data_IF_314906066858
#
_entry.id   IF_314906066858
#
_cell.length_a   1.000
_cell.length_b   1.000
_cell.length_c   1.000
_cell.angle_alpha   90.00
_cell.angle_beta   90.00
_cell.angle_gamma   90.00
#
_symmetry.space_group_name_H-M   'P 1'
#
loop_
_entity.id
_entity.type
_entity.pdbx_description
1 polymer ?
#
# COMPACT_ATOMS: atom_id res chain seq x y z
N UNK A 1 18.75 -30.32 59.75
CA UNK A 1 19.00 -30.76 58.39
C UNK A 1 17.80 -30.26 57.24
N UNK A 2 18.00 -28.48 57.23
CA UNK A 2 16.76 -28.10 56.14
C UNK A 2 17.54 -26.93 55.58
N UNK A 3 18.53 -26.62 55.73
CA UNK A 3 19.30 -25.49 55.10
C UNK A 3 20.65 -25.41 54.48
N UNK A 4 20.84 -26.39 53.53
CA UNK A 4 21.76 -26.34 52.84
C UNK A 4 21.38 -26.82 50.71
N UNK A 5 20.03 -27.37 50.55
CA UNK A 5 19.60 -27.43 49.55
C UNK A 5 19.21 -26.63 48.90
N UNK A 6 18.70 -25.43 48.87
CA UNK A 6 17.89 -24.16 48.20
C UNK A 6 18.92 -23.34 47.59
N UNK A 7 20.64 -23.76 47.54
CA UNK A 7 21.30 -22.34 47.31
C UNK A 7 21.96 -23.30 46.08
N UNK A 8 21.97 -24.38 45.53
CA UNK A 8 22.86 -25.15 44.51
C UNK A 8 21.79 -25.03 42.86
N UNK A 9 20.44 -24.47 43.39
CA UNK A 9 19.78 -24.73 42.16
C UNK A 9 19.60 -23.31 41.69
N UNK A 10 19.88 -22.09 42.18
CA UNK A 10 19.52 -20.65 41.53
C UNK A 10 21.16 -20.28 41.08
N UNK A 11 22.51 -21.74 41.31
CA UNK A 11 23.13 -20.81 40.19
C UNK A 11 23.82 -21.30 38.95
N UNK A 12 22.97 -22.93 39.14
CA UNK A 12 23.03 -23.88 37.76
C UNK A 12 22.08 -23.15 36.95
N UNK A 13 21.35 -22.61 37.05
CA UNK A 13 20.22 -21.96 36.20
C UNK A 13 20.95 -20.66 35.36
N UNK A 14 21.38 -19.99 35.96
CA UNK A 14 21.61 -18.56 35.67
C UNK A 14 22.88 -18.85 34.69
N UNK A 15 24.11 -19.63 35.12
CA UNK A 15 24.95 -19.83 33.64
C UNK A 15 23.98 -20.83 32.11
N UNK A 16 23.17 -20.69 32.40
CA UNK A 16 22.57 -21.89 31.29
C UNK A 16 21.34 -21.01 30.60
N UNK A 17 21.05 -19.59 30.99
CA UNK A 17 19.98 -18.93 30.55
C UNK A 17 21.11 -17.75 29.88
N UNK A 18 22.02 -17.49 30.43
CA UNK A 18 23.27 -16.58 29.94
C UNK A 18 23.54 -17.00 28.21
N UNK A 19 23.46 -18.28 28.10
CA UNK A 19 23.90 -18.98 27.04
C UNK A 19 22.90 -19.57 26.14
N UNK A 20 21.41 -18.87 26.43
CA UNK A 20 20.55 -19.57 25.69
C UNK A 20 19.46 -18.09 25.25
N UNK A 21 19.87 -16.92 25.37
CA UNK A 21 19.66 -16.17 25.18
C UNK A 21 20.54 -16.20 23.12
N UNK A 22 20.42 -17.23 22.34
CA UNK A 22 20.02 -17.11 20.94
C UNK A 22 19.01 -15.34 20.93
N UNK A 23 19.74 -14.43 20.81
CA UNK A 23 19.08 -13.00 20.73
C UNK A 23 18.16 -13.46 19.50
N UNK A 24 16.58 -13.43 20.26
CA UNK A 24 15.75 -14.02 19.21
C UNK A 24 15.77 -12.38 18.40
N UNK A 25 16.17 -12.97 16.82
CA UNK A 25 16.00 -12.00 16.20
C UNK A 25 15.15 -10.64 15.74
N UNK A 26 15.71 -9.52 15.83
CA UNK A 26 14.49 -8.37 16.00
C UNK A 26 13.81 -8.52 14.66
N UNK A 27 12.44 -7.97 14.75
CA UNK A 27 11.61 -8.04 14.01
C UNK A 27 11.73 -6.71 13.04
N UNK A 28 11.63 -6.87 11.15
CA UNK A 28 11.17 -5.81 10.62
C UNK A 28 9.55 -5.31 10.98
N UNK A 29 9.81 -4.30 11.41
CA UNK A 29 8.33 -3.61 11.47
C UNK A 29 7.85 -3.13 10.44
N UNK A 30 6.82 -3.60 9.66
CA UNK A 30 5.87 -2.86 8.41
C UNK A 30 5.06 -2.21 8.74
N UNK A 31 4.69 -0.98 7.98
CA UNK A 31 3.03 -0.29 8.70
C UNK A 31 2.62 -0.52 7.19
N UNK A 32 1.46 -0.76 7.47
CA UNK A 32 0.76 -0.96 5.98
C UNK A 32 -0.76 -0.51 5.93
N UNK A 33 -1.32 -0.66 4.93
CA UNK A 33 -2.77 -0.90 4.96
C UNK A 33 -3.45 -2.44 4.55
N UNK A 34 -3.25 -3.62 4.90
CA UNK A 34 -3.81 -4.67 4.05
C UNK A 34 -4.88 -4.90 5.30
N UNK A 35 -5.77 -6.33 5.00
CA UNK A 35 -7.18 -6.84 5.76
C UNK A 35 -8.69 -6.04 5.74
N UNK A 36 -8.37 -4.94 5.08
CA UNK A 36 -9.12 -4.14 4.12
C UNK A 36 -9.10 -4.72 2.88
N UNK A 37 -10.18 -5.88 2.33
CA UNK A 37 -9.53 -6.81 1.09
C UNK A 37 -9.93 -5.28 0.11
N UNK A 38 -8.77 -4.72 -0.65
CA UNK A 38 -8.55 -3.52 -1.36
C UNK A 38 -6.99 -3.91 -2.20
N UNK A 39 -7.28 -4.62 -3.42
CA UNK A 39 -6.34 -5.17 -3.76
C UNK A 39 -4.81 -4.99 -3.83
N UNK A 40 -4.88 -3.16 -4.32
CA UNK A 40 -3.55 -2.53 -4.16
C UNK A 40 -3.22 -2.67 -2.53
N UNK A 41 -3.70 -2.77 -1.64
CA UNK A 41 -3.10 -2.46 -0.40
C UNK A 41 -2.60 -3.59 0.35
N UNK A 42 -3.40 -4.41 -0.44
CA UNK A 42 -2.90 -6.41 -0.43
C UNK A 42 -1.55 -6.75 -1.14
N UNK A 43 -1.41 -6.09 -2.26
CA UNK A 43 -0.85 -6.24 -3.15
C UNK A 43 0.57 -5.60 -2.83
N UNK A 44 0.09 -4.55 -2.15
CA UNK A 44 2.17 -3.79 -1.46
C UNK A 44 2.32 -4.63 -0.82
N UNK A 45 1.48 -5.30 0.13
CA UNK A 45 2.03 -5.63 1.46
C UNK A 45 2.45 -6.95 0.87
N UNK A 46 1.93 -7.80 0.27
CA UNK A 46 1.86 -8.95 -0.09
C UNK A 46 3.31 -9.21 -1.08
N UNK A 47 4.19 -8.01 -1.82
CA UNK A 47 5.34 -8.13 -2.54
C UNK A 47 6.34 -7.87 -1.58
N UNK A 48 5.89 -6.85 -0.34
CA UNK A 48 7.60 -6.98 0.42
C UNK A 48 7.55 -8.26 1.22
N UNK A 49 6.20 -8.73 1.86
CA UNK A 49 6.45 -10.08 2.43
C UNK A 49 7.29 -10.96 1.58
N UNK A 50 6.78 -11.38 0.36
CA UNK A 50 7.35 -11.97 -0.48
C UNK A 50 9.04 -11.41 -0.65
N UNK A 51 9.24 -10.90 -1.08
CA UNK A 51 10.40 -10.16 -1.26
C UNK A 51 11.36 -10.40 0.35
N UNK A 52 10.90 -10.30 1.20
CA UNK A 52 11.08 -10.04 2.57
C UNK A 52 11.82 -12.07 3.03
N UNK A 53 10.37 -12.60 2.52
CA UNK A 53 10.70 -13.94 2.61
C UNK A 53 11.50 -14.42 2.15
N UNK A 54 12.08 -14.31 1.09
CA UNK A 54 12.76 -14.69 -0.05
C UNK A 54 14.85 -14.31 0.73
N UNK A 55 14.61 -13.30 1.14
CA UNK A 55 16.25 -12.73 1.05
C UNK A 55 16.36 -12.73 2.46
N UNK A 56 15.46 -12.92 4.10
CA UNK A 56 15.39 -12.89 4.85
C UNK A 56 14.57 -13.75 5.81
N UNK A 57 14.50 -15.56 5.22
CA UNK A 57 13.22 -16.04 5.83
C UNK A 57 13.32 -16.51 6.97
N UNK A 58 14.31 -15.86 7.95
CA UNK A 58 15.10 -16.24 9.45
C UNK A 58 14.21 -15.14 10.39
N UNK A 59 14.14 -14.02 9.87
CA UNK A 59 14.10 -12.71 10.62
C UNK A 59 12.46 -12.70 10.61
N UNK A 60 11.87 -12.46 12.12
CA UNK A 60 10.45 -12.41 12.09
C UNK A 60 9.95 -10.78 11.14
N UNK A 61 8.68 -10.65 10.34
CA UNK A 61 8.42 -9.72 10.25
C UNK A 61 6.99 -9.15 10.61
N UNK A 62 6.76 -8.19 11.31
CA UNK A 62 5.83 -7.61 11.90
C UNK A 62 5.25 -6.53 11.15
N UNK A 63 3.67 -7.31 10.89
CA UNK A 63 2.93 -5.94 9.69
C UNK A 63 1.60 -5.52 10.47
N UNK A 64 1.84 -4.10 10.84
CA UNK A 64 1.05 -3.45 11.61
C UNK A 64 0.07 -2.97 10.66
N UNK A 65 -1.47 -3.01 10.31
CA UNK A 65 -2.14 -3.04 9.62
C UNK A 65 -3.65 -2.85 10.27
N UNK A 66 -4.60 -2.16 9.27
CA UNK A 66 -5.97 -1.52 9.46
C UNK A 66 -6.93 -3.42 10.36
N UNK A 67 -6.01 -4.28 9.96
CA UNK A 67 -7.23 -5.66 10.09
C UNK A 67 -6.35 -6.39 10.07
N UNK A 68 -5.45 -6.98 11.22
CA UNK A 68 -4.20 -8.20 11.14
C UNK A 68 -5.04 -9.87 10.99
N UNK A 69 -6.53 -9.64 11.80
CA UNK A 69 -7.27 -10.92 10.87
C UNK A 69 -7.19 -11.38 9.70
N UNK A 70 -7.73 -10.72 9.22
CA UNK A 70 -8.02 -10.49 7.27
C UNK A 70 -6.97 -10.38 6.93
N UNK A 71 -5.80 -9.72 7.01
CA UNK A 71 -4.75 -10.01 6.54
C UNK A 71 -3.69 -10.94 6.43
N UNK A 72 -3.58 -11.68 7.75
CA UNK A 72 -2.82 -13.05 8.17
C UNK A 72 -3.33 -14.15 7.54
N UNK A 73 -4.58 -13.98 7.45
CA UNK A 73 -5.22 -15.20 6.07
C UNK A 73 -5.35 -15.01 4.30
N UNK A 74 -5.31 -13.79 4.49
CA UNK A 74 -4.88 -13.23 2.59
C UNK A 74 -3.22 -13.56 2.52
N UNK A 75 -2.85 -13.02 3.25
CA UNK A 75 -0.90 -13.52 3.45
C UNK A 75 -0.11 -14.22 4.01
N UNK A 76 -1.11 -15.04 4.45
CA UNK A 76 -0.19 -16.06 5.29
C UNK A 76 1.37 -16.86 4.37
N UNK A 77 1.28 -17.00 3.29
CA UNK A 77 1.70 -18.03 2.57
C UNK A 77 3.09 -17.43 2.02
N UNK A 78 2.98 -15.88 2.32
CA UNK A 78 3.99 -14.77 1.80
C UNK A 78 5.29 -14.47 2.27
N UNK A 79 5.33 -15.09 3.87
CA UNK A 79 6.75 -14.81 4.26
C UNK A 79 6.06 -16.05 5.72
N UNK A 80 7.54 -16.87 6.03
CA UNK A 80 7.49 -17.85 7.27
C UNK A 80 7.30 -17.55 8.62
N UNK A 81 7.51 -16.06 8.52
CA UNK A 81 7.69 -15.83 9.89
C UNK A 81 6.71 -14.36 9.98
N UNK A 82 5.94 -14.12 9.25
CA UNK A 82 5.04 -12.65 9.43
C UNK A 82 3.67 -13.05 10.29
N UNK A 83 3.50 -11.71 11.37
CA UNK A 83 3.05 -11.35 12.39
C UNK A 83 2.09 -10.77 11.96
N UNK A 84 0.98 -10.60 12.33
CA UNK A 84 0.15 -9.68 12.28
C UNK A 84 -0.25 -8.65 13.02
N UNK A 85 -0.03 -7.42 13.33
CA UNK A 85 -0.66 -6.49 14.30
C UNK A 85 -1.32 -4.94 14.45
N UNK A 86 -1.37 -4.45 15.17
CA UNK A 86 -2.68 -3.04 14.45
C UNK A 86 -2.13 -2.23 15.57
N UNK A 87 -1.02 -1.85 16.17
CA UNK A 87 -0.80 -1.30 17.66
C UNK A 87 -0.41 0.09 16.95
N UNK A 88 0.13 0.63 16.04
CA UNK A 88 0.32 1.99 15.28
C UNK A 88 -1.20 2.29 14.92
N UNK A 89 -1.92 1.97 13.91
CA UNK A 89 -3.38 1.99 13.89
C UNK A 89 -3.91 2.27 14.80
N UNK A 90 -4.00 1.73 15.78
CA UNK A 90 -5.28 1.57 16.94
C UNK A 90 -4.62 2.72 18.02
N UNK A 91 -3.27 3.20 18.26
CA UNK A 91 -2.70 4.16 18.62
C UNK A 91 -3.35 5.74 18.17
N UNK A 92 -3.78 5.37 16.32
CA UNK A 92 -3.85 6.17 16.06
C UNK A 92 -5.76 6.71 15.83
N UNK A 93 -6.69 5.69 15.95
CA UNK A 93 -7.95 5.31 16.06
C UNK A 93 -8.40 5.67 17.46
N UNK A 94 -7.94 5.08 18.64
CA UNK A 94 -8.10 4.99 19.75
C UNK A 94 -7.34 5.64 20.70
N UNK A 95 -7.10 7.08 20.95
CA UNK A 95 -7.04 8.21 20.78
C UNK A 95 -8.08 8.85 21.88
N UNK A 96 -7.41 10.27 22.83
CA UNK A 96 -8.73 10.77 23.40
C UNK A 96 -9.26 11.92 22.26
N UNK A 97 -8.91 11.74 21.20
CA UNK A 97 -9.37 13.08 20.61
C UNK A 97 -10.31 12.68 19.52
N UNK A 98 -11.38 12.87 18.66
CA UNK A 98 -12.02 12.57 17.49
C UNK A 98 -11.80 11.82 16.14
N UNK A 99 -12.51 11.35 15.80
CA UNK A 99 -11.90 10.58 14.85
C UNK A 99 -11.31 11.81 13.77
N UNK A 100 -10.40 11.94 12.85
CA UNK A 100 -10.11 13.32 12.45
C UNK A 100 -9.74 14.24 12.82
N UNK A 101 -9.63 13.95 14.06
CA UNK A 101 -9.07 15.11 15.01
C UNK A 101 -7.94 16.09 14.56
N UNK A 102 -7.46 17.30 15.21
CA UNK A 102 -6.83 18.11 14.99
C UNK A 102 -5.46 16.79 15.04
N UNK A 103 -4.64 16.90 14.30
CA UNK A 103 -3.26 15.70 13.50
C UNK A 103 -2.25 16.19 14.71
N UNK A 104 -1.82 17.44 15.48
CA UNK A 104 -0.92 17.43 16.14
C UNK A 104 -1.57 17.12 17.37
N UNK A 105 -2.54 16.97 18.48
CA UNK A 105 -2.98 16.38 19.09
C UNK A 105 -2.86 15.15 18.95
N UNK A 106 -3.19 14.32 17.84
CA UNK A 106 -3.44 12.79 17.98
C UNK A 106 -1.72 12.18 17.58
N UNK A 107 -0.80 12.95 17.07
CA UNK A 107 0.74 12.50 16.60
C UNK A 107 1.04 12.83 17.70
N UNK A 108 1.16 13.84 18.76
CA UNK A 108 1.44 13.95 20.34
C UNK A 108 0.86 12.52 20.84
N UNK A 109 -0.09 12.40 21.46
CA UNK A 109 -0.39 11.40 21.65
C UNK A 109 0.50 9.75 21.51
N UNK A 110 0.03 9.65 20.05
CA UNK A 110 1.02 8.64 19.29
C UNK A 110 2.85 8.27 19.64
N UNK A 111 3.05 9.46 19.83
CA UNK A 111 4.72 10.12 19.93
C UNK A 111 4.88 9.70 21.41
N UNK A 112 3.72 10.03 22.49
CA UNK A 112 3.57 9.75 24.21
C UNK A 112 3.58 8.38 24.08
N UNK A 113 2.57 7.81 23.62
CA UNK A 113 2.19 6.23 23.88
C UNK A 113 3.52 5.34 23.49
N UNK A 114 4.07 5.66 22.24
CA UNK A 114 5.40 4.94 22.00
C UNK A 114 6.86 4.98 23.12
N UNK A 115 6.99 5.92 23.77
CA UNK A 115 7.54 6.71 25.11
C UNK A 115 7.13 5.75 25.87
N UNK A 116 6.12 5.86 26.19
CA UNK A 116 5.12 5.01 27.63
C UNK A 116 4.01 4.75 27.39
N UNK A 117 4.18 2.98 27.49
CA UNK A 117 2.88 2.24 27.32
C UNK A 117 2.20 2.12 28.05
N UNK A 118 1.86 2.98 28.98
CA UNK A 118 1.27 3.04 30.33
C UNK A 118 -0.13 4.07 29.89
N UNK A 119 0.54 5.22 28.61
CA UNK A 119 -0.31 5.90 28.05
C UNK A 119 -1.49 5.21 27.30
N UNK A 120 -1.32 3.82 26.68
CA UNK A 120 -2.21 3.01 25.81
C UNK A 120 -1.81 1.70 26.08
N UNK A 121 -2.56 1.08 27.49
CA UNK A 121 -2.44 0.01 28.26
C UNK A 121 -2.62 -1.34 27.41
N UNK A 122 -3.98 -0.89 26.56
CA UNK A 122 -4.23 -1.99 25.81
C UNK A 122 -3.87 -2.75 24.64
N UNK A 123 -2.44 -1.72 24.03
CA UNK A 123 -1.72 -1.65 23.23
C UNK A 123 -0.22 -2.08 23.83
N UNK A 124 0.05 -2.13 25.37
CA UNK A 124 1.23 -2.14 25.80
C UNK A 124 2.31 -3.39 25.26
N UNK A 125 1.58 -4.11 24.34
CA UNK A 125 2.97 -5.79 24.07
C UNK A 125 3.06 -5.30 22.31
N UNK A 126 2.49 -4.69 22.15
CA UNK A 126 2.94 -3.82 20.00
C UNK A 126 3.91 -3.01 20.44
N UNK A 127 3.18 -2.46 21.53
CA UNK A 127 4.51 -0.97 22.19
C UNK A 127 5.83 -1.54 22.70
N UNK A 128 5.89 -2.08 23.52
CA UNK A 128 7.00 -3.02 23.78
C UNK A 128 8.19 -3.57 22.83
N UNK A 129 6.94 -4.44 21.72
CA UNK A 129 7.87 -4.78 20.68
C UNK A 129 8.51 -3.82 19.99
N UNK A 130 7.30 -2.62 19.68
CA UNK A 130 8.49 -1.51 19.02
C UNK A 130 9.89 -1.25 19.92
N UNK A 131 9.75 -1.04 20.82
CA UNK A 131 10.66 -0.46 22.03
C UNK A 131 12.13 -1.38 22.23
N UNK A 132 11.52 -2.58 22.01
CA UNK A 132 12.80 -3.37 22.31
C UNK A 132 12.85 -4.62 21.18
N UNK A 133 12.25 -4.97 20.64
CA UNK A 133 12.21 -5.99 19.60
C UNK A 133 12.32 -5.64 18.19
N UNK A 134 12.51 -4.53 17.65
CA UNK A 134 12.45 -3.97 15.96
C UNK A 134 14.11 -3.87 15.91
N UNK A 135 14.36 -4.14 14.73
CA UNK A 135 15.59 -4.12 14.03
C UNK A 135 15.38 -2.67 12.89
N UNK A 136 14.33 -2.51 12.19
CA UNK A 136 14.12 -1.32 11.69
C UNK A 136 12.63 -0.98 11.25
N UNK A 137 12.22 0.13 10.99
CA UNK A 137 10.50 0.37 10.75
C UNK A 137 10.79 0.72 8.93
N UNK A 138 9.57 0.13 8.67
CA UNK A 138 9.04 0.49 7.62
C UNK A 138 7.52 0.87 6.58
N UNK A 139 7.30 1.73 6.68
CA UNK A 139 6.17 2.06 6.09
C UNK A 139 5.96 2.11 4.62
N UNK A 140 5.13 1.38 4.36
CA UNK A 140 4.42 0.65 3.00
C UNK A 140 3.76 2.11 2.33
N UNK A 141 4.22 1.55 1.18
CA UNK A 141 3.48 2.37 -0.21
C UNK A 141 1.44 2.09 -0.23
N UNK A 142 1.13 3.27 -0.12
CA UNK A 142 -0.25 3.56 -0.33
C UNK A 142 -0.57 4.65 -0.05
N UNK A 143 -2.15 4.69 -0.30
CA UNK A 143 -3.09 6.04 -0.08
C UNK A 143 -3.47 6.41 1.06
N UNK A 144 -3.29 5.64 1.89
CA UNK A 144 -3.88 5.46 3.51
C UNK A 144 -3.72 6.63 4.61
N UNK A 145 -2.63 7.37 3.63
CA UNK A 145 -2.04 8.40 4.54
C UNK A 145 -2.32 9.64 3.95
N UNK A 146 -3.57 10.12 3.51
CA UNK A 146 -4.44 11.56 2.91
C UNK A 146 -4.11 12.37 4.16
N UNK A 147 -4.28 13.05 4.02
CA UNK A 147 -3.75 14.55 4.81
C UNK A 147 -4.80 14.91 5.32
N UNK A 148 -6.27 14.34 5.44
CA UNK A 148 -7.64 14.53 6.12
C UNK A 148 -7.74 13.39 6.60
N UNK A 149 -6.99 12.57 6.62
CA UNK A 149 -7.48 11.07 7.11
C UNK A 149 -6.40 10.87 8.63
N UNK A 150 -6.35 12.23 9.61
CA UNK A 150 -5.81 12.57 10.61
C UNK A 150 -5.29 11.63 11.52
N UNK A 151 -6.16 10.54 11.75
CA UNK A 151 -5.82 9.41 12.63
C UNK A 151 -4.72 8.69 11.82
N UNK A 152 -4.90 8.00 10.49
CA UNK A 152 -4.01 7.41 9.82
C UNK A 152 -2.66 8.37 9.41
N UNK A 153 -2.82 9.60 9.23
CA UNK A 153 -1.38 10.25 8.95
C UNK A 153 -0.76 10.52 10.23
N UNK A 154 -1.13 10.36 11.53
CA UNK A 154 -0.34 10.50 12.90
C UNK A 154 0.41 9.12 13.14
N UNK A 155 0.39 8.64 12.10
CA UNK A 155 1.83 7.24 12.07
C UNK A 155 2.68 7.42 12.11
N UNK A 156 2.64 8.64 11.31
CA UNK A 156 4.16 9.25 10.77
C UNK A 156 5.11 9.62 12.14
N UNK A 157 4.62 9.57 13.46
CA UNK A 157 5.46 10.14 14.28
C UNK A 157 5.73 9.31 14.51
N UNK A 158 5.71 7.85 14.21
CA UNK A 158 6.91 7.16 14.48
C UNK A 158 8.40 6.73 13.38
N UNK A 159 8.10 7.96 12.70
CA UNK A 159 9.54 8.56 12.30
C UNK A 159 10.63 9.77 13.34
N UNK A 160 10.23 10.31 13.48
CA UNK A 160 10.97 11.01 14.94
C UNK A 160 11.13 10.35 16.20
N UNK A 161 10.30 9.69 16.56
CA UNK A 161 10.48 8.09 17.41
C UNK A 161 11.71 7.40 17.30
N UNK A 162 11.77 6.66 16.16
CA UNK A 162 12.48 5.81 15.90
C UNK A 162 13.66 6.87 16.15
N UNK A 163 14.06 7.74 14.98
CA UNK A 163 15.16 8.59 14.77
C UNK A 163 16.22 8.58 16.03
N UNK A 164 15.25 9.19 16.98
CA UNK A 164 15.66 9.40 18.44
C UNK A 164 15.92 8.14 19.08
N UNK A 165 16.21 7.03 18.96
CA UNK A 165 16.40 5.93 19.39
C UNK A 165 17.16 5.30 18.28
N UNK A 166 17.55 5.87 17.19
CA UNK A 166 18.51 5.26 16.05
C UNK A 166 18.03 3.61 15.42
N UNK A 167 16.83 4.02 15.36
CA UNK A 167 16.01 2.87 15.12
C UNK A 167 15.96 2.90 13.22
N UNK A 168 16.79 2.48 12.35
CA UNK A 168 16.12 2.43 11.08
C UNK A 168 15.12 3.04 10.52
N UNK A 169 14.71 3.83 10.16
CA UNK A 169 13.35 4.16 9.47
C UNK A 169 12.68 4.57 8.19
N UNK A 170 12.36 3.99 7.33
CA UNK A 170 11.75 4.41 5.75
C UNK A 170 10.28 4.08 5.70
N UNK A 171 10.02 5.04 4.69
CA UNK A 171 8.62 5.30 3.93
C UNK A 171 8.87 5.34 2.36
N UNK A 172 8.14 4.27 1.87
CA UNK A 172 8.13 4.14 0.32
C UNK A 172 6.79 4.05 -0.40
N UNK A 173 6.77 4.88 -1.64
CA UNK A 173 6.02 4.89 -2.12
C UNK A 173 4.23 5.34 -1.51
N UNK A 174 4.60 6.51 -0.62
CA UNK A 174 2.63 7.20 0.18
C UNK A 174 2.76 7.76 -0.68
N UNK A 175 1.35 8.18 -0.83
CA UNK A 175 0.53 9.13 -1.36
C UNK A 175 0.17 9.83 -0.13
N UNK A 176 0.03 11.54 0.24
CA UNK A 176 -0.45 12.32 1.04
C UNK A 176 -1.82 13.05 0.59
N UNK A 177 -1.85 13.08 -0.95
CA UNK A 177 -2.43 14.21 -0.95
C UNK A 177 -4.29 13.57 -1.36
N UNK A 178 -5.00 14.70 -0.81
CA UNK A 178 -5.37 16.16 -0.51
C UNK A 178 -4.34 16.21 0.85
N UNK A 179 -3.56 17.06 1.02
CA UNK A 179 -3.02 17.44 2.54
C UNK A 179 -2.82 19.17 2.41
N UNK A 180 -3.11 19.42 3.22
CA UNK A 180 -2.78 21.32 3.58
C UNK A 180 -2.90 21.24 5.10
N UNK A 181 -2.25 23.06 5.27
CA UNK A 181 -2.95 23.31 6.79
C UNK A 181 -1.79 22.31 7.67
N UNK A 182 -2.71 22.20 8.81
CA UNK A 182 -1.99 21.79 10.12
C UNK A 182 -1.05 20.40 9.33
N UNK A 183 -2.19 19.41 8.92
CA UNK A 183 -1.81 18.35 8.46
C UNK A 183 -0.44 18.12 7.34
N UNK A 184 -0.75 19.27 6.61
CA UNK A 184 1.26 19.36 5.77
C UNK A 184 2.03 19.48 7.03
N UNK A 185 1.84 20.83 7.76
CA UNK A 185 3.16 21.71 8.36
C UNK A 185 4.06 20.11 9.63
N UNK A 186 2.76 19.32 9.78
CA UNK A 186 3.21 17.88 10.40
C UNK A 186 4.08 16.48 9.89
N UNK A 187 3.42 16.58 8.45
CA UNK A 187 4.11 15.65 7.52
C UNK A 187 5.08 16.04 6.66
N UNK A 188 5.48 17.41 6.98
CA UNK A 188 6.73 18.13 6.87
C UNK A 188 7.82 17.91 7.82
N UNK A 189 7.43 18.13 8.68
CA UNK A 189 8.15 17.83 9.67
C UNK A 189 8.65 16.66 10.43
N UNK A 190 7.75 15.28 10.25
CA UNK A 190 8.02 14.00 10.29
C UNK A 190 8.97 13.36 9.32
N UNK A 191 8.84 13.48 7.83
CA UNK A 191 9.43 13.56 7.24
C UNK A 191 10.91 13.27 6.94
N UNK A 192 10.91 14.71 7.60
CA UNK A 192 12.84 15.03 7.95
C UNK A 192 13.42 14.07 8.48
N UNK A 193 12.29 13.29 9.48
CA UNK A 193 13.07 12.03 10.75
C UNK A 193 13.79 10.47 9.87
N UNK A 194 12.80 10.86 8.36
CA UNK A 194 12.83 9.59 8.19
C UNK A 194 14.54 9.06 7.33
N UNK A 195 15.19 8.07 7.59
CA UNK A 195 16.32 7.73 6.97
C UNK A 195 16.18 7.73 4.76
N UNK A 196 14.90 7.26 5.11
CA UNK A 196 14.58 7.25 3.64
C UNK A 196 12.89 7.61 3.40
N UNK A 197 12.68 8.70 2.78
CA UNK A 197 11.35 9.18 2.40
C UNK A 197 10.84 9.18 0.86
N UNK A 198 10.02 8.21 0.22
CA UNK A 198 9.51 8.20 -1.38
C UNK A 198 7.82 8.44 -1.02
N UNK A 199 7.64 9.10 -2.07
CA UNK A 199 6.63 9.45 -2.53
C UNK A 199 5.72 9.21 -3.36
N UNK A 200 4.63 8.52 -3.87
CA UNK A 200 4.27 7.96 -5.32
C UNK A 200 4.08 8.74 -6.44
N UNK A 201 3.85 10.42 -5.94
CA UNK A 201 3.31 11.59 -6.70
C UNK A 201 3.94 12.91 -6.45
N UNK A 202 4.14 13.42 -7.64
CA UNK A 202 5.00 14.71 -8.06
C UNK A 202 3.81 15.41 -7.25
N UNK A 203 2.86 16.17 -6.64
CA UNK A 203 1.78 16.86 -5.71
C UNK A 203 2.46 16.32 -4.47
N UNK A 204 2.41 15.76 -3.76
CA UNK A 204 2.52 15.22 -2.19
C UNK A 204 4.17 15.51 -2.66
N UNK A 205 5.04 15.36 -3.29
CA UNK A 205 6.51 15.61 -3.06
C UNK A 205 6.61 17.11 -3.46
N UNK A 206 6.39 17.54 -3.68
CA UNK A 206 5.64 19.79 -4.05
C UNK A 206 5.37 20.18 -2.96
N UNK A 207 4.18 19.43 -2.07
CA UNK A 207 3.53 20.17 -0.87
C UNK A 207 4.48 19.69 0.10
N UNK A 208 5.44 18.89 0.38
CA UNK A 208 6.35 18.19 1.46
C UNK A 208 7.69 18.99 1.17
N UNK A 209 7.88 19.62 0.05
CA UNK A 209 8.88 20.48 0.16
C UNK A 209 8.78 21.88 0.44
N UNK A 210 7.97 22.16 0.66
CA UNK A 210 7.62 23.42 0.50
C UNK A 210 8.37 24.60 0.17
N UNK A 211 9.03 24.18 -1.74
CA UNK A 211 9.68 25.14 -2.11
C UNK A 211 11.21 25.02 -1.80
N UNK A 212 12.07 24.42 -0.66
CA UNK A 212 12.65 24.06 -0.36
C UNK A 212 13.85 23.57 -1.31
N UNK A 213 14.65 23.96 -1.62
CA UNK A 213 15.39 23.99 -3.10
C UNK A 213 17.15 23.22 -3.32
N UNK A 214 17.63 22.57 -2.14
CA UNK A 214 18.60 21.57 -1.82
C UNK A 214 18.38 20.41 -1.11
N UNK A 215 18.46 20.99 0.40
CA UNK A 215 18.95 19.81 1.41
C UNK A 215 17.45 19.09 1.80
N UNK A 216 16.25 19.55 1.65
CA UNK A 216 14.87 18.88 1.84
C UNK A 216 14.90 18.25 0.10
N UNK A 217 15.17 18.48 -0.93
CA UNK A 217 15.04 17.91 -1.68
C UNK A 217 15.39 16.16 -2.05
N UNK A 218 16.98 15.68 -0.78
CA UNK A 218 17.39 14.49 -0.76
C UNK A 218 16.57 13.71 0.06
N UNK A 219 16.11 14.33 0.70
CA UNK A 219 14.80 13.65 1.99
C UNK A 219 14.17 13.00 1.25
N UNK A 220 12.91 13.90 0.29
CA UNK A 220 12.12 13.58 -0.12
C UNK A 220 11.83 13.32 -1.74
N UNK A 221 11.73 11.94 -2.04
CA UNK A 221 11.91 11.47 -3.40
C UNK A 221 10.38 11.07 -3.66
N UNK A 222 10.14 11.26 -5.59
CA UNK A 222 9.11 10.86 -6.21
C UNK A 222 9.79 9.32 -6.37
N UNK A 223 9.07 8.42 -6.49
CA UNK A 223 9.69 7.07 -6.78
C UNK A 223 8.29 6.22 -7.22
N UNK A 224 8.34 5.04 -7.98
CA UNK A 224 7.57 4.17 -8.01
C UNK A 224 6.31 3.90 -7.10
N UNK A 225 5.45 3.14 -7.30
CA UNK A 225 4.57 2.24 -6.40
C UNK A 225 5.12 1.25 -6.03
N UNK A 226 5.40 0.99 -4.51
CA UNK A 226 5.99 -0.53 -3.89
C UNK A 226 5.39 -1.19 -4.29
N UNK A 227 4.11 -1.43 -5.48
CA UNK A 227 3.70 -2.98 -5.98
C UNK A 227 4.77 -3.59 -7.22
N UNK A 228 5.71 -2.41 -7.60
CA UNK A 228 6.75 -2.68 -8.31
C UNK A 228 7.84 -3.32 -7.62
N UNK A 229 8.27 -3.29 -6.55
CA UNK A 229 9.53 -4.33 -5.41
C UNK A 229 9.62 -5.61 -6.17
N UNK A 230 9.05 -6.56 -6.47
CA UNK A 230 9.07 -7.43 -7.22
C UNK A 230 8.83 -7.55 -9.06
N UNK A 231 8.78 -6.85 -9.50
CA UNK A 231 8.53 -6.90 -10.67
C UNK A 231 7.36 -7.20 -11.42
N UNK A 232 6.32 -7.23 -10.53
CA UNK A 232 4.88 -7.79 -10.71
C UNK A 232 5.06 -9.13 -11.74
N UNK A 233 6.19 -9.84 -11.14
CA UNK A 233 6.45 -11.25 -12.01
C UNK A 233 5.59 -12.38 -11.40
N UNK A 234 4.99 -12.39 -10.23
CA UNK A 234 3.52 -13.25 -10.22
C UNK A 234 2.40 -12.74 -9.53
N UNK A 235 1.87 -11.55 -9.94
CA UNK A 235 1.11 -11.35 -9.25
C UNK A 235 -0.48 -11.00 -10.54
N UNK A 236 -0.16 -11.92 -11.56
CA UNK A 236 -0.80 -11.57 -12.78
C UNK A 236 -1.91 -13.31 -12.51
N UNK A 237 -2.73 -13.69 -12.80
CA UNK A 237 -3.33 -14.81 -13.48
C UNK A 237 -3.60 -15.54 -14.73
N UNK A 238 -3.68 -16.54 -14.77
CA UNK A 238 -3.38 -17.18 -15.93
C UNK A 238 -3.66 -16.49 -16.86
N UNK A 239 -3.25 -15.99 -18.53
CA UNK A 239 -4.38 -15.44 -19.25
C UNK A 239 -5.21 -16.28 -19.79
N UNK A 240 -5.25 -17.40 -20.09
CA UNK A 240 -6.49 -18.75 -20.39
C UNK A 240 -7.89 -17.97 -20.45
N UNK A 241 -8.53 -17.77 -21.37
CA UNK A 241 -10.05 -17.49 -20.95
C UNK A 241 -10.01 -15.92 -20.64
N UNK A 242 -9.28 -15.15 -20.43
CA UNK A 242 -9.68 -13.99 -19.99
C UNK A 242 -10.24 -12.79 -21.23
N UNK A 243 -11.16 -12.26 -20.77
CA UNK A 243 -12.03 -11.30 -21.76
C UNK A 243 -11.08 -10.32 -22.59
N UNK A 244 -11.64 -10.11 -23.82
CA UNK A 244 -10.77 -9.29 -24.39
C UNK A 244 -11.02 -7.21 -24.00
N UNK A 245 -11.72 -7.15 -23.22
CA UNK A 245 -12.56 -5.97 -22.58
C UNK A 245 -12.68 -6.06 -21.09
N UNK A 246 -12.07 -5.42 -20.34
CA UNK A 246 -11.96 -5.77 -18.83
C UNK A 246 -12.32 -3.96 -18.27
N UNK A 247 -13.04 -4.18 -17.35
CA UNK A 247 -14.03 -3.05 -17.05
C UNK A 247 -13.58 -3.46 -15.24
N UNK A 248 -12.84 -1.90 -14.18
CA UNK A 248 -13.13 -1.85 -13.02
C UNK A 248 -13.39 -0.54 -12.36
N UNK A 249 -14.66 -0.39 -11.94
CA UNK A 249 -14.68 0.64 -11.43
C UNK A 249 -16.00 0.70 -10.02
N UNK A 250 -14.60 1.83 -9.27
CA UNK A 250 -15.19 1.99 -7.61
C UNK A 250 -16.44 3.43 -8.31
N UNK A 251 -17.57 3.02 -7.26
CA UNK A 251 -18.76 4.39 -6.97
C UNK A 251 -18.78 5.09 -5.88
N UNK A 252 -17.61 4.92 -4.73
CA UNK A 252 -17.70 5.76 -3.72
C UNK A 252 -17.23 6.93 -3.65
N UNK A 253 -16.48 7.35 -4.80
CA UNK A 253 -15.68 8.25 -4.39
C UNK A 253 -16.58 9.75 -5.45
N UNK A 254 -17.73 8.99 -6.40
CA UNK A 254 -18.37 9.62 -7.05
C UNK A 254 -19.63 10.05 -6.44
N UNK A 255 -19.94 12.05 -6.51
CA UNK A 255 -21.07 12.36 -6.36
C UNK A 255 -22.93 11.48 -6.91
N UNK A 256 -22.68 11.18 -8.29
CA UNK A 256 -23.54 10.59 -9.00
C UNK A 256 -22.87 9.17 -9.84
N UNK A 257 -23.39 8.49 -9.13
CA UNK A 257 -23.30 7.03 -9.98
C UNK A 257 -23.61 6.65 -10.96
N UNK A 258 -25.22 7.13 -10.97
CA UNK A 258 -25.59 7.29 -13.00
C UNK A 258 -24.94 7.49 -13.87
N UNK A 259 -24.07 8.57 -13.50
CA UNK A 259 -23.90 9.17 -14.65
C UNK A 259 -22.04 8.98 -15.11
N UNK A 260 -21.54 8.02 -13.65
CA UNK A 260 -20.40 7.18 -13.77
C UNK A 260 -20.73 5.98 -14.65
N UNK A 261 -21.89 5.46 -14.86
CA UNK A 261 -21.93 4.03 -15.07
C UNK A 261 -22.44 4.31 -16.88
N UNK A 262 -22.89 5.87 -17.11
CA UNK A 262 -23.60 5.99 -18.22
C UNK A 262 -21.95 5.93 -18.95
N UNK A 263 -21.06 7.18 -18.01
CA UNK A 263 -19.73 6.97 -18.98
C UNK A 263 -19.65 5.64 -19.41
N UNK A 264 -19.59 5.04 -18.58
CA UNK A 264 -18.62 3.75 -18.74
C UNK A 264 -18.94 2.76 -19.89
N UNK A 265 -20.64 2.95 -20.03
CA UNK A 265 -21.45 2.22 -21.10
C UNK A 265 -21.12 3.44 -22.56
N UNK A 266 -21.23 4.62 -22.41
CA UNK A 266 -20.96 4.96 -23.51
C UNK A 266 -19.52 5.23 -24.47
N UNK A 267 -18.64 5.03 -23.49
CA UNK A 267 -17.03 4.44 -23.71
C UNK A 267 -16.76 2.89 -23.93
N UNK A 268 -17.60 2.17 -23.49
CA UNK A 268 -17.43 0.66 -24.14
C UNK A 268 -17.85 0.75 -25.64
N UNK A 269 -19.00 1.66 -25.83
CA UNK A 269 -19.43 2.08 -27.11
C UNK A 269 -18.51 2.95 -28.09
N UNK A 270 -18.56 3.30 -27.63
CA UNK A 270 -17.12 4.34 -28.66
C UNK A 270 -16.09 3.19 -28.93
N UNK A 271 -15.76 2.25 -28.09
CA UNK A 271 -14.66 1.12 -28.48
C UNK A 271 -15.25 0.60 -29.10
N UNK A 272 -16.19 0.12 -29.66
CA UNK A 272 -17.11 -0.60 -30.21
C UNK A 272 -17.33 -2.21 -29.97
N UNK A 273 -17.48 -2.08 -28.40
CA UNK A 273 -17.74 -3.42 -27.99
C UNK A 273 -19.08 -3.21 -28.30
N UNK A 274 -19.55 -4.89 -28.65
CA UNK A 274 -20.65 -5.55 -29.26
C UNK A 274 -21.77 -6.00 -27.56
N UNK A 275 -22.88 -6.33 -27.75
CA UNK A 275 -23.29 -6.37 -26.25
C UNK A 275 -23.46 -7.69 -26.02
N UNK A 276 -22.95 -8.96 -26.59
CA UNK A 276 -22.85 -9.84 -26.81
C UNK A 276 -21.08 -10.34 -26.48
N UNK A 277 -20.21 -9.48 -26.71
CA UNK A 277 -19.22 -9.40 -26.30
C UNK A 277 -18.46 -9.93 -25.06
N UNK A 278 -17.66 -10.97 -24.75
CA UNK A 278 -17.14 -10.93 -23.56
C UNK A 278 -16.33 -9.99 -22.90
N UNK A 279 -16.73 -9.62 -21.55
CA UNK A 279 -16.23 -8.02 -20.57
C UNK A 279 -15.84 -8.74 -19.22
N UNK A 280 -15.10 -8.88 -18.65
CA UNK A 280 -14.62 -8.83 -17.33
C UNK A 280 -15.08 -7.48 -16.67
N UNK A 281 -15.53 -8.17 -15.61
CA UNK A 281 -15.87 -6.80 -14.19
C UNK A 281 -15.28 -7.72 -13.38
N UNK A 282 -13.79 -6.98 -12.96
CA UNK A 282 -12.84 -6.98 -12.05
C UNK A 282 -13.50 -6.19 -10.68
N UNK A 283 -13.74 -7.22 -9.42
CA UNK A 283 -13.86 -6.23 -8.12
C UNK A 283 -12.27 -6.60 -7.39
N UNK A 284 -12.01 -4.78 -6.74
CA UNK A 284 -10.59 -4.84 -6.45
C UNK A 284 -11.22 -4.13 -4.84
N UNK A 285 -12.12 -3.74 -4.95
CA UNK A 285 -12.63 -3.40 -3.31
C UNK A 285 -14.12 -4.18 -3.09
N UNK A 286 -14.10 -4.71 -2.44
CA UNK A 286 -15.95 -5.96 -2.35
C UNK A 286 -16.61 -4.56 -2.00
N UNK A 287 -17.79 -5.06 -3.02
CA UNK A 287 -18.97 -4.32 -3.03
C UNK A 287 -19.04 -2.81 -3.83
N UNK A 288 -17.75 -2.16 -3.48
CA UNK A 288 -17.71 -0.66 -4.08
C UNK A 288 -17.89 -1.19 -5.91
N UNK A 289 -16.86 -1.99 -6.09
CA UNK A 289 -16.85 -1.94 -7.73
C UNK A 289 -17.87 -3.06 -8.28
N UNK A 290 -18.23 -3.40 -7.48
CA UNK A 290 -19.79 -4.57 -7.95
C UNK A 290 -20.65 -4.05 -9.12
N UNK A 291 -21.36 -2.88 -8.24
CA UNK A 291 -22.40 -2.10 -8.75
C UNK A 291 -22.59 -1.84 -10.21
N UNK A 292 -21.48 -1.82 -10.90
CA UNK A 292 -21.68 -1.74 -12.40
C UNK A 292 -21.70 -2.77 -13.28
N UNK A 293 -21.38 -3.73 -12.61
CA UNK A 293 -22.14 -5.77 -13.27
C UNK A 293 -23.66 -5.83 -13.72
N UNK A 294 -24.55 -4.98 -13.00
CA UNK A 294 -25.33 -5.00 -12.74
C UNK A 294 -26.21 -4.11 -13.43
N UNK A 295 -25.62 -2.85 -13.84
CA UNK A 295 -26.21 -1.90 -14.74
C UNK A 295 -25.60 -2.69 -16.19
N UNK A 296 -24.84 -3.18 -16.45
CA UNK A 296 -24.18 -3.44 -17.43
C UNK A 296 -25.32 -4.18 -18.09
N UNK A 297 -25.84 -5.24 -17.27
CA UNK A 297 -26.64 -6.58 -17.56
C UNK A 297 -27.99 -5.93 -17.98
N UNK A 298 -28.83 -4.48 -17.33
CA UNK A 298 -30.00 -3.98 -17.67
C UNK A 298 -29.54 -3.20 -18.86
N UNK A 299 -28.63 -3.10 -19.38
CA UNK A 299 -28.21 -2.28 -20.55
C UNK A 299 -27.84 -2.88 -22.13
N UNK A 300 -28.44 -4.80 -21.48
CA UNK A 300 -28.02 -5.72 -22.53
C UNK A 300 -26.45 -6.13 -22.97
N UNK A 301 -25.97 -5.78 -22.16
CA UNK A 301 -24.72 -6.48 -22.30
C UNK A 301 -24.65 -8.06 -21.68
N UNK A 302 -24.99 -9.30 -22.20
CA UNK A 302 -25.27 -10.40 -21.90
C UNK A 302 -24.12 -11.71 -21.61
N UNK A 303 -22.77 -10.80 -22.07
CA UNK A 303 -21.57 -12.27 -22.14
C UNK A 303 -20.97 -11.47 -20.78
N UNK A 304 -21.02 -11.27 -19.56
CA UNK A 304 -20.76 -10.61 -18.61
C UNK A 304 -19.96 -11.52 -17.49
N UNK A 305 -18.57 -11.80 -16.90
CA UNK A 305 -17.75 -12.66 -16.51
C UNK A 305 -17.35 -11.75 -15.13
N UNK A 306 -17.80 -11.70 -13.99
CA UNK A 306 -17.44 -11.33 -12.67
C UNK A 306 -15.80 -11.78 -12.18
N UNK A 307 -15.29 -11.06 -11.45
CA UNK A 307 -14.23 -11.34 -11.27
C UNK A 307 -13.69 -10.74 -9.80
N UNK A 308 -14.27 -11.19 -8.71
CA UNK A 308 -14.56 -10.86 -7.28
C UNK A 308 -13.26 -10.74 -6.45
N UNK A 309 -12.88 -9.76 -5.85
CA UNK A 309 -11.55 -9.52 -5.34
C UNK A 309 -10.92 -10.86 -4.68
N UNK A 310 -11.93 -11.97 -3.85
CA UNK A 310 -11.20 -13.07 -3.85
C UNK A 310 -10.72 -14.03 -4.73
N UNK A 311 -11.00 -14.23 -5.96
CA UNK A 311 -10.64 -14.72 -6.96
C UNK A 311 -8.99 -13.87 -7.45
N UNK A 312 -9.14 -12.79 -7.17
CA UNK A 312 -8.31 -12.03 -7.85
C UNK A 312 -6.74 -12.10 -6.59
N UNK A 313 -7.25 -11.74 -5.40
CA UNK A 313 -6.09 -12.29 -4.12
C UNK A 313 -5.63 -13.51 -4.49
N UNK A 314 -6.34 -14.76 -4.90
CA UNK A 314 -5.67 -16.46 -4.90
C UNK A 314 -5.34 -16.92 -6.03
N UNK A 315 -5.94 -16.18 -7.41
CA UNK A 315 -5.55 -16.59 -8.86
C UNK A 315 -5.04 -15.36 -9.46
N UNK A 316 -4.51 -14.65 -8.85
CA UNK A 316 -3.33 -13.34 -9.71
C UNK A 316 -4.75 -12.07 -10.31
N UNK A 317 -3.71 -11.09 -10.94
CA UNK A 317 -4.86 -9.89 -11.30
C UNK A 317 -4.74 -10.42 -12.81
N UNK A 318 -6.38 -10.36 -13.19
CA UNK A 318 -7.11 -11.23 -14.79
C UNK A 318 -6.80 -9.92 -15.98
N UNK A 319 -5.32 -9.90 -15.95
CA UNK A 319 -4.50 -8.87 -17.02
C UNK A 319 -3.57 -9.64 -17.71
N UNK A 320 -3.62 -9.91 -19.52
CA UNK A 320 -2.98 -10.16 -20.48
C UNK A 320 -2.81 -8.83 -21.28
N UNK A 321 -1.42 -9.10 -22.15
CA UNK A 321 -1.36 -8.00 -23.48
C UNK A 321 -2.48 -8.16 -24.34
N UNK A 322 -2.69 -7.21 -24.79
CA UNK A 322 -3.61 -6.60 -25.92
C UNK A 322 -5.04 -6.68 -25.64
N UNK A 323 -5.31 -6.57 -23.96
CA UNK A 323 -6.67 -6.58 -23.77
C UNK A 323 -6.26 -4.80 -23.57
N UNK A 324 -7.97 -4.58 -23.72
CA UNK A 324 -8.44 -3.41 -23.26
C UNK A 324 -9.27 -3.31 -22.25
N UNK A 325 -8.84 -2.22 -21.27
CA UNK A 325 -9.47 -1.81 -19.92
C UNK A 325 -9.71 -0.79 -19.58
N UNK A 326 -10.87 -0.39 -19.19
CA UNK A 326 -11.43 0.93 -18.67
C UNK A 326 -11.66 0.60 -16.70
N UNK A 327 -10.67 1.74 -16.17
CA UNK A 327 -10.36 1.53 -14.83
C UNK A 327 -10.87 2.90 -14.36
N UNK A 328 -11.66 3.13 -13.05
CA UNK A 328 -11.81 4.02 -11.78
C UNK A 328 -10.25 4.08 -10.94
N UNK A 329 -9.99 2.82 -10.73
CA UNK A 329 -8.85 2.45 -9.75
C UNK A 329 -7.29 2.78 -9.94
N UNK A 330 -6.59 2.74 -9.13
CA UNK A 330 -5.23 2.99 -9.78
C UNK A 330 -4.67 1.78 -9.90
N UNK A 331 -4.67 1.25 -8.81
CA UNK A 331 -4.10 -0.47 -9.47
C UNK A 331 -4.16 -0.98 -10.57
N UNK A 332 -5.68 -1.67 -10.89
CA UNK A 332 -5.86 -1.91 -12.05
C UNK A 332 -5.27 -1.07 -13.28
N UNK A 333 -5.36 0.22 -13.18
CA UNK A 333 -4.93 1.34 -14.42
C UNK A 333 -3.28 1.11 -14.35
N UNK A 334 -2.46 0.52 -13.17
CA UNK A 334 -1.06 0.36 -13.16
C UNK A 334 -0.57 -0.63 -13.64
N UNK A 335 -1.56 -1.65 -12.90
CA UNK A 335 -1.17 -3.21 -13.53
C UNK A 335 -1.20 -3.65 -15.19
N UNK A 336 -3.00 -2.96 -15.41
CA UNK A 336 -2.86 -3.62 -16.57
C UNK A 336 -2.21 -2.93 -17.84
N UNK A 337 -1.89 -1.32 -17.80
CA UNK A 337 -0.72 -0.95 -18.43
C UNK A 337 0.71 -1.55 -18.27
N UNK A 338 0.74 -1.44 -17.58
CA UNK A 338 2.44 -2.53 -16.80
C UNK A 338 2.37 -4.03 -17.44
N UNK A 339 1.45 -4.81 -18.03
CA UNK A 339 0.81 -5.98 -18.73
C UNK A 339 0.68 -5.32 -20.21
N UNK A 340 1.33 -4.29 -20.61
CA UNK A 340 0.70 -4.18 -22.22
C UNK A 340 -0.72 -4.18 -22.71
N UNK A 341 -1.66 -3.55 -21.79
CA UNK A 341 -3.00 -3.85 -22.36
C UNK A 341 -3.30 -2.15 -22.81
N UNK A 342 -3.99 -1.67 -23.51
CA UNK A 342 -4.24 -0.53 -23.66
C UNK A 342 -5.73 -0.30 -23.22
N UNK A 343 -6.18 1.16 -22.52
CA UNK A 343 -7.04 1.44 -21.98
C UNK A 343 -7.62 2.79 -21.63
N UNK A 344 -8.49 3.17 -21.31
CA UNK A 344 -8.67 4.56 -20.36
C UNK A 344 -8.86 4.71 -18.89
N UNK A 345 -8.65 5.74 -18.22
CA UNK A 345 -9.36 6.13 -16.93
C UNK A 345 -10.34 7.33 -17.15
N UNK A 346 -11.07 6.66 -15.65
CA UNK A 346 -11.83 7.78 -15.20
C UNK A 346 -11.66 8.04 -13.94
N UNK A 347 -11.47 9.73 -13.50
CA UNK A 347 -11.04 9.81 -12.33
C UNK A 347 -12.53 10.36 -11.91
N UNK A 348 -12.55 9.68 -10.53
CA UNK A 348 -13.83 9.93 -9.47
C UNK A 348 -14.10 10.94 -8.48
N UNK A 349 -12.61 10.98 -8.03
CA UNK A 349 -12.52 12.48 -7.16
C UNK A 349 -11.30 13.71 -7.87
N UNK A 350 -11.39 14.68 -7.49
CA UNK A 350 -10.73 15.46 -7.71
C UNK A 350 -9.89 16.08 -7.09
N UNK A 351 -8.35 16.12 -7.35
CA UNK A 351 -7.36 16.38 -6.01
C UNK A 351 -7.07 15.41 -5.00
N UNK A 352 -7.46 13.98 -5.36
CA UNK A 352 -7.12 12.40 -5.07
C UNK A 352 -7.28 11.69 -6.28
N UNK A 353 -8.08 11.10 -6.71
CA UNK A 353 -7.89 10.48 -7.77
C UNK A 353 -7.52 10.54 -9.25
N UNK A 354 -7.24 11.67 -9.98
CA UNK A 354 -6.49 12.64 -10.56
C UNK A 354 -5.25 12.47 -10.20
N UNK A 355 -4.50 12.86 -9.30
CA UNK A 355 -3.12 12.52 -8.57
C UNK A 355 -3.00 11.41 -8.70
N UNK A 356 -3.54 10.08 -8.13
CA UNK A 356 -3.34 8.67 -8.43
C UNK A 356 -3.31 8.53 -9.81
N UNK A 357 -4.19 8.88 -11.05
CA UNK A 357 -4.12 8.63 -12.09
C UNK A 357 -2.37 9.06 -12.77
N UNK A 358 -2.62 10.51 -12.29
CA UNK A 358 -1.36 11.66 -13.31
C UNK A 358 -0.05 10.51 -12.32
N UNK A 359 0.31 10.39 -11.72
CA UNK A 359 1.15 9.21 -11.18
C UNK A 359 1.54 7.95 -11.63
N UNK A 360 0.09 7.31 -12.55
CA UNK A 360 0.58 6.48 -13.38
C UNK A 360 0.98 6.67 -14.55
N UNK A 361 0.65 7.21 -15.54
CA UNK A 361 1.10 8.59 -16.74
C UNK A 361 2.63 8.67 -16.39
N UNK A 362 2.89 9.45 -15.19
CA UNK A 362 4.22 9.69 -15.02
C UNK A 362 5.33 7.71 -15.17
N UNK A 363 4.60 6.94 -14.72
CA UNK A 363 5.30 5.60 -14.65
C UNK A 363 5.06 4.93 -15.52
N UNK A 364 4.75 5.35 -16.54
CA UNK A 364 4.93 4.99 -18.22
C UNK A 364 3.34 4.44 -18.82
N UNK A 365 2.14 5.05 -18.33
CA UNK A 365 0.82 4.78 -18.69
C UNK A 365 0.83 6.13 -20.02
N UNK A 366 -0.05 5.02 -21.07
CA UNK A 366 -0.34 6.60 -21.88
C UNK A 366 -1.86 6.10 -22.30
N UNK A 367 -2.75 5.32 -21.12
CA UNK A 367 -3.96 5.28 -21.44
C UNK A 367 -4.78 6.49 -21.21
N UNK A 368 -5.84 7.12 -21.79
CA UNK A 368 -6.58 8.01 -22.45
C UNK A 368 -7.24 8.57 -20.89
N UNK A 369 -7.79 9.76 -20.41
CA UNK A 369 -8.97 10.17 -19.25
C UNK A 369 -10.24 10.59 -20.45
N UNK A 370 -10.71 9.39 -19.30
CA UNK A 370 -12.34 10.36 -19.93
C UNK A 370 -12.96 10.87 -18.90
N UNK A 371 -13.65 11.77 -19.18
CA UNK A 371 -14.12 12.65 -17.88
C UNK A 371 -16.21 12.32 -18.17
N UNK A 372 -16.86 12.20 -17.09
CA UNK A 372 -18.08 12.03 -16.99
C UNK A 372 -18.70 13.33 -17.77
N UNK A 373 -19.44 12.66 -18.58
CA UNK A 373 -20.37 13.77 -19.54
C UNK A 373 -19.55 14.39 -20.72
N UNK A 374 -18.06 13.95 -20.52
CA UNK A 374 -17.94 14.36 -22.05
C UNK A 374 -17.77 13.30 -22.95
N UNK A 375 -17.73 13.48 -24.63
CA UNK A 375 -17.12 12.50 -24.95
C UNK A 375 -16.16 11.23 -24.62
N UNK A 376 -16.35 10.06 -24.62
CA UNK A 376 -15.62 9.19 -24.88
C UNK A 376 -14.58 8.89 -25.42
N UNK A 377 -13.13 8.93 -25.04
CA UNK A 377 -11.67 8.82 -26.27
C UNK A 377 -11.75 6.95 -26.91
N UNK A 378 -10.56 6.99 -27.13
CA UNK A 378 -10.19 5.24 -27.82
C UNK A 378 -9.32 5.33 -26.96
N UNK A 379 -8.95 3.85 -26.38
CA UNK A 379 -8.21 3.64 -25.33
C UNK A 379 -6.46 3.48 -26.13
N UNK A 380 -5.67 4.50 -24.68
CA UNK A 380 -4.04 5.02 -25.12
C UNK A 380 -3.83 3.82 -25.00
N UNK A 381 -2.28 4.04 -24.97
CA UNK A 381 -1.41 2.06 -24.89
C UNK A 381 -1.68 2.33 -23.67
N UNK A 382 -0.59 0.95 -22.90
CA UNK A 382 0.14 0.65 -21.90
C UNK A 382 1.23 1.24 -21.62
N UNK A 383 2.41 0.61 -21.35
CA UNK A 383 3.57 1.25 -20.91
C UNK A 383 4.50 0.86 -22.07
N UNK A 384 4.81 1.32 -22.78
CA UNK A 384 5.50 1.56 -24.43
C UNK A 384 6.54 0.98 -24.01
N UNK A 385 7.52 1.05 -22.96
CA UNK A 385 9.52 1.10 -22.67
C UNK A 385 9.06 -0.30 -22.10
N UNK A 386 10.24 -1.00 -22.79
CA UNK A 386 10.48 -2.84 -22.54
C UNK A 386 11.55 -2.23 -21.26
N UNK A 387 11.09 -3.26 -19.96
CA UNK A 387 12.35 -2.88 -19.26
C UNK A 387 11.65 -1.85 -17.80
N UNK A 388 10.77 -1.12 -18.05
CA UNK A 388 10.26 0.41 -16.75
C UNK A 388 10.03 -0.74 -15.43
N UNK A 389 9.17 -1.92 -15.73
CA UNK A 389 8.99 -2.53 -14.61
C UNK A 389 9.84 -2.96 -14.29
N UNK A 390 11.37 -3.50 -14.17
CA UNK A 390 12.63 -3.69 -14.15
C UNK A 390 13.16 -2.60 -13.55
N UNK A 391 13.12 -1.36 -14.05
CA UNK A 391 13.85 -0.39 -13.54
C UNK A 391 13.42 0.50 -12.39
N UNK A 392 11.47 0.04 -12.42
CA UNK A 392 10.95 0.67 -11.09
C UNK A 392 11.34 -0.09 -9.63
N UNK A 393 11.43 -1.53 -9.83
CA UNK A 393 12.22 -2.74 -9.23
C UNK A 393 13.24 -1.91 -8.43
N UNK A 394 14.08 -1.77 -9.40
CA UNK A 394 15.47 -1.66 -8.94
C UNK A 394 15.65 -0.07 -8.44
N UNK A 395 14.74 0.47 -8.77
CA UNK A 395 14.73 1.78 -8.05
C UNK A 395 13.75 2.16 -6.48
N UNK A 396 12.96 1.20 -6.21
CA UNK A 396 13.02 0.70 -4.75
C UNK A 396 14.03 0.49 -4.18
N UNK A 397 14.29 -0.84 -4.72
CA UNK A 397 15.35 -1.58 -3.77
C UNK A 397 16.63 -0.98 -3.86
N UNK A 398 16.93 0.18 -4.26
CA UNK A 398 17.85 1.28 -4.39
C UNK A 398 17.46 1.92 -3.30
N UNK A 399 16.30 2.76 -3.07
CA UNK A 399 16.04 3.41 -1.74
C UNK A 399 15.89 2.89 -0.43
N UNK A 400 15.71 1.63 -0.23
CA UNK A 400 15.54 0.63 1.32
C UNK A 400 16.85 -0.09 1.29
N UNK A 401 17.76 -0.20 0.30
CA UNK A 401 18.92 -0.67 0.28
C UNK A 401 19.87 -0.67 2.14
N UNK A 402 19.83 0.16 2.38
CA UNK A 402 20.52 0.84 3.56
C UNK A 402 19.46 -0.29 4.88
N UNK A 403 18.09 -0.63 4.72
CA UNK A 403 17.73 -1.37 5.58
C UNK A 403 17.22 -2.89 5.46
N UNK A 404 17.94 -3.03 3.94
CA UNK A 404 17.34 -4.62 3.75
C UNK A 404 18.59 -4.47 2.67
N UNK A 405 20.14 -4.99 3.46
CA UNK A 405 21.45 -5.22 2.51
C UNK A 405 21.66 -6.33 1.57
N UNK A 406 20.59 -7.45 2.32
CA UNK A 406 20.35 -8.61 1.27
C UNK A 406 19.91 -8.61 0.02
N UNK A 407 19.26 -7.56 -0.26
CA UNK A 407 17.92 -7.68 -1.39
C UNK A 407 19.00 -7.07 -2.46
N UNK A 408 19.16 -7.67 -3.32
CA UNK A 408 19.87 -7.04 -4.57
C UNK A 408 19.02 -5.84 -4.93
N UNK A 409 20.04 -4.93 -5.51
CA UNK A 409 19.56 -3.77 -6.02
C UNK A 409 19.33 -3.60 -7.66
N UNK A 410 20.08 -4.67 -8.45
CA UNK A 410 20.12 -4.59 -9.63
C UNK A 410 19.02 -6.00 -9.80
N UNK A 411 17.79 -6.35 -10.56
CA UNK A 411 17.29 -7.69 -10.68
C UNK A 411 18.38 -9.06 -10.72
N UNK A 412 17.69 -10.01 -10.45
CA UNK A 412 19.02 -11.06 -10.57
C UNK A 412 18.16 -11.41 -12.20
#
# INVERSE_FOLDING_TARGET
MRSILRSLHIHARKDTEDSRQEQTPKAFYLIAEPGYPNYGDELIAGEWLSLLGKYYPEIPVVVDCARPGPAAVILKDKHPHAIFTDTLRRLGTENPFPYDGPIDDIAGFVGEALNDEGIAPNYASGIRLLQHGVQSIHMLGGGYMRGDWTCNLSRLAVGPWAHERKIPVAATGLGLMPIEGDSLRFAQQAAMSFDVFTVRDVPTRTALLGGSTVDAANTVKVAPDDCFVNGLEDCYASPEGLPDVMVCVQSDFVTEQQALFEQVRRTLECWGVEKDAAIGVVECNPRIDYPVLPYLSEHGYSNLRFFPIIDVLEKGFPARAGQRWLSTRYHPHILAAAKGCSGSFISVDSGYYDVKHDAVIRMGSHWTRNTIGEKPAAPGAGFEQNGLVKEHSAEIRRNIHALYPRIPVNGA
#
